data_IF_890991118514
#
_entry.id   IF_890991118514
#
_cell.length_a   1.000
_cell.length_b   1.000
_cell.length_c   1.000
_cell.angle_alpha   90.00
_cell.angle_beta   90.00
_cell.angle_gamma   90.00
#
_symmetry.space_group_name_H-M   'P 1'
#
loop_
_entity.id
_entity.type
_entity.pdbx_description
1 polymer ?
#
# COMPACT_ATOMS: atom_id res chain seq x y z
N UNK A 1 4.21 12.10 23.64
CA UNK A 1 3.72 10.79 22.96
C UNK A 1 5.33 10.73 22.32
N UNK A 2 6.29 9.25 22.54
CA UNK A 2 7.31 8.95 22.14
C UNK A 2 7.60 9.77 20.85
N UNK A 3 8.82 9.97 20.47
CA UNK A 3 9.16 10.26 18.97
C UNK A 3 8.97 9.11 18.06
N UNK A 4 9.28 8.23 18.54
CA UNK A 4 9.24 6.50 18.04
C UNK A 4 7.61 6.40 17.52
N UNK A 5 7.12 6.39 19.02
CA UNK A 5 5.33 6.09 18.19
C UNK A 5 4.64 7.23 17.43
N UNK A 6 5.11 8.90 16.96
CA UNK A 6 4.77 9.66 16.03
C UNK A 6 5.12 9.03 14.62
N UNK A 7 6.67 8.90 14.60
CA UNK A 7 6.73 8.53 13.44
C UNK A 7 6.80 6.84 12.90
N UNK A 8 6.15 6.08 13.75
CA UNK A 8 5.25 4.98 12.87
C UNK A 8 3.74 5.50 13.05
N UNK A 9 3.35 6.01 13.74
CA UNK A 9 1.84 6.49 13.39
C UNK A 9 1.73 7.19 11.79
N UNK A 10 2.85 8.03 11.93
CA UNK A 10 2.67 9.05 10.53
C UNK A 10 2.89 8.26 9.39
N UNK A 11 3.74 7.29 9.05
CA UNK A 11 4.09 5.89 8.49
C UNK A 11 2.88 5.51 7.65
N UNK A 12 2.27 4.77 8.98
CA UNK A 12 1.37 3.48 8.90
C UNK A 12 0.14 5.14 8.20
N UNK A 13 -0.05 5.71 8.86
CA UNK A 13 -0.94 6.80 7.93
C UNK A 13 -0.55 7.32 6.63
N UNK A 14 0.74 7.53 6.01
CA UNK A 14 1.04 7.82 4.36
C UNK A 14 0.98 6.54 3.87
N UNK A 15 1.13 5.38 4.30
CA UNK A 15 1.25 4.24 3.78
C UNK A 15 -0.07 3.81 3.65
N UNK A 16 -1.13 3.87 4.08
CA UNK A 16 -3.00 3.84 4.43
C UNK A 16 -3.54 4.70 3.44
N UNK A 17 -3.05 6.30 3.02
CA UNK A 17 -3.19 6.97 2.06
C UNK A 17 -2.76 6.69 0.61
N UNK A 18 -1.55 6.11 0.56
CA UNK A 18 -0.79 5.89 -0.59
C UNK A 18 -1.43 4.78 -1.24
N UNK A 19 -2.31 3.23 -0.30
CA UNK A 19 -3.04 2.39 -0.85
C UNK A 19 -4.42 3.57 -1.44
N UNK A 20 -5.14 3.89 -0.34
CA UNK A 20 -6.12 4.57 -1.40
C UNK A 20 -6.23 4.88 -2.31
N UNK A 21 -4.83 5.97 -2.48
CA UNK A 21 -4.45 6.28 -4.22
C UNK A 21 -4.32 5.41 -5.34
N UNK A 22 -3.59 4.14 -5.00
CA UNK A 22 -3.64 2.90 -5.63
C UNK A 22 -4.82 2.42 -6.16
N UNK A 23 -6.01 1.98 -5.23
CA UNK A 23 -7.65 1.85 -5.09
C UNK A 23 -7.96 2.91 -6.43
N UNK A 24 -7.92 4.52 -6.93
CA UNK A 24 -8.44 4.94 -7.26
C UNK A 24 -7.98 4.84 -8.40
N UNK A 25 -6.29 4.64 -8.72
CA UNK A 25 -6.02 4.49 -9.66
C UNK A 25 -6.22 3.27 -10.71
N UNK A 26 -6.55 2.37 -10.18
CA UNK A 26 -6.96 1.14 -10.59
C UNK A 26 -9.02 1.35 -10.44
N UNK A 27 -9.40 1.72 -10.21
CA UNK A 27 -11.10 1.87 -10.67
C UNK A 27 -11.20 2.77 -11.70
N UNK A 28 -10.10 3.69 -11.89
CA UNK A 28 -9.83 4.53 -13.19
C UNK A 28 -9.26 4.07 -14.39
N UNK A 29 -8.87 3.05 -13.92
CA UNK A 29 -8.11 2.66 -15.42
C UNK A 29 -9.16 1.33 -16.15
N UNK A 30 -10.26 1.45 -15.53
CA UNK A 30 -11.66 0.35 -15.92
C UNK A 30 -12.24 1.36 -16.84
N UNK A 31 -12.19 2.95 -16.68
CA UNK A 31 -12.61 3.46 -17.16
C UNK A 31 -11.78 3.96 -18.54
N UNK A 32 -12.31 3.90 -20.11
CA UNK A 32 -11.44 4.07 -20.98
C UNK A 32 -11.43 5.70 -21.64
N UNK A 33 -12.67 6.32 -20.90
CA UNK A 33 -12.52 7.81 -20.73
C UNK A 33 -11.55 8.37 -20.24
N UNK A 34 -10.84 8.18 -19.16
CA UNK A 34 -10.04 9.11 -18.68
C UNK A 34 -9.09 9.25 -19.53
N UNK A 35 -8.56 10.77 -19.00
CA UNK A 35 -7.36 11.26 -19.65
C UNK A 35 -5.72 11.61 -18.71
N UNK A 36 -5.38 10.51 -18.50
CA UNK A 36 -4.34 10.56 -17.77
C UNK A 36 -3.28 11.24 -17.80
N UNK A 37 -3.03 12.38 -19.08
CA UNK A 37 -2.57 13.32 -19.24
C UNK A 37 -3.05 14.69 -18.55
N UNK A 38 -4.35 14.76 -18.54
CA UNK A 38 -4.82 16.09 -17.82
C UNK A 38 -5.26 15.83 -16.14
N UNK A 39 -5.10 16.95 -15.92
CA UNK A 39 -5.15 17.25 -14.46
C UNK A 39 -6.77 16.78 -13.95
N UNK A 40 -7.31 16.63 -12.80
CA UNK A 40 -5.59 15.56 -11.94
C UNK A 40 -5.09 14.21 -12.08
N UNK A 41 -5.82 13.52 -12.80
CA UNK A 41 -5.54 12.40 -13.30
C UNK A 41 -3.66 12.22 -13.21
N UNK A 42 -3.11 13.33 -14.09
CA UNK A 42 -1.70 13.17 -14.66
C UNK A 42 -0.88 13.35 -13.23
N UNK A 43 -1.46 13.83 -12.63
CA UNK A 43 -0.60 13.88 -10.52
C UNK A 43 -0.72 12.31 -10.14
N UNK A 44 -2.08 11.79 -10.28
CA UNK A 44 -2.26 10.25 -9.81
C UNK A 44 -1.24 9.40 -10.36
N UNK A 45 -0.75 9.76 -11.98
CA UNK A 45 -0.10 8.70 -12.56
C UNK A 45 1.59 9.10 -12.31
N UNK A 46 1.08 10.48 -11.91
CA UNK A 46 2.57 10.65 -11.62
C UNK A 46 3.21 10.04 -9.89
N UNK A 47 2.30 10.31 -8.90
CA UNK A 47 2.25 9.51 -7.65
C UNK A 47 2.42 7.83 -7.82
N UNK A 48 2.16 7.68 -8.64
CA UNK A 48 1.69 5.70 -8.30
C UNK A 48 2.54 5.23 -9.73
N UNK A 49 2.89 5.79 -10.87
CA UNK A 49 3.93 5.50 -11.61
C UNK A 49 4.68 4.62 -11.40
N UNK A 50 5.70 5.49 -10.42
CA UNK A 50 7.50 4.86 -10.05
C UNK A 50 7.39 3.61 -8.98
N UNK A 51 5.92 3.31 -8.45
CA UNK A 51 6.10 2.38 -7.80
C UNK A 51 5.36 1.34 -8.78
N UNK A 52 4.32 1.56 -9.52
CA UNK A 52 3.28 0.33 -10.11
C UNK A 52 5.21 -0.23 -11.43
N UNK A 53 5.93 0.78 -11.90
CA UNK A 53 6.80 0.32 -13.03
C UNK A 53 7.94 -0.49 -12.32
N UNK A 54 8.25 -0.73 -10.59
CA UNK A 54 8.85 -1.41 -9.93
C UNK A 54 8.53 -3.15 -10.76
N UNK A 55 6.80 -2.62 -9.98
CA UNK A 55 6.18 -4.07 -10.17
C UNK A 55 5.77 -4.43 -11.59
N UNK A 56 5.66 -3.60 -12.28
CA UNK A 56 5.46 -4.15 -14.01
C UNK A 56 6.54 -4.76 -14.64
N UNK A 57 7.47 -4.96 -14.02
CA UNK A 57 8.54 -6.32 -14.28
C UNK A 57 8.35 -7.27 -14.13
N UNK A 58 7.46 -7.83 -13.17
CA UNK A 58 6.87 -8.74 -12.72
C UNK A 58 5.94 -9.46 -13.62
N UNK A 59 4.89 -8.45 -13.34
CA UNK A 59 3.39 -8.41 -14.11
C UNK A 59 3.12 -7.66 -15.38
N UNK A 60 3.40 -7.86 -16.78
CA UNK A 60 3.04 -6.66 -17.26
C UNK A 60 1.66 -6.49 -17.23
N UNK A 61 1.37 -5.33 -17.80
CA UNK A 61 -0.42 -4.82 -18.23
C UNK A 61 -0.93 -6.11 -19.22
N UNK A 62 -1.89 -6.56 -18.85
CA UNK A 62 -2.55 -7.28 -19.84
C UNK A 62 -4.07 -6.75 -20.75
N UNK A 63 -3.53 -6.29 -21.83
CA UNK A 63 -4.99 -5.54 -22.62
C UNK A 63 -4.84 -3.95 -22.41
N UNK A 64 -4.12 -3.58 -21.96
CA UNK A 64 -4.69 -2.30 -21.08
C UNK A 64 -5.12 -1.88 -20.08
N UNK A 65 -5.55 -2.79 -19.50
CA UNK A 65 -6.08 -2.94 -17.93
C UNK A 65 -5.17 -3.58 -16.78
N UNK A 66 -4.45 -2.60 -16.56
CA UNK A 66 -3.44 -2.98 -15.24
C UNK A 66 -4.04 -3.81 -13.95
N UNK A 67 -3.92 -5.05 -14.32
CA UNK A 67 -4.40 -6.01 -13.13
C UNK A 67 -3.46 -6.07 -11.64
N UNK A 68 -2.12 -5.58 -12.32
CA UNK A 68 -1.06 -5.87 -10.72
C UNK A 68 -1.28 -4.77 -9.64
N UNK A 69 -2.01 -4.06 -9.71
CA UNK A 69 -2.45 -3.87 -8.37
C UNK A 69 -3.74 -4.27 -7.37
N UNK A 70 -4.50 -5.49 -8.25
CA UNK A 70 -5.51 -6.45 -7.52
C UNK A 70 -4.05 -7.44 -6.77
N UNK A 71 -2.84 -7.65 -7.11
CA UNK A 71 -1.91 -8.15 -6.35
C UNK A 71 -1.64 -7.32 -5.49
N UNK A 72 -1.13 -6.06 -5.66
CA UNK A 72 -1.20 -4.83 -4.23
C UNK A 72 -1.96 -5.03 -2.73
N UNK A 73 -3.12 -4.78 -3.52
CA UNK A 73 -4.47 -5.40 -2.86
C UNK A 73 -4.26 -6.70 -1.77
N UNK A 74 -3.83 -7.75 -2.43
CA UNK A 74 -4.00 -8.71 -1.66
C UNK A 74 -2.76 -8.61 -1.03
N UNK A 75 -1.75 -8.61 -1.35
CA UNK A 75 0.21 -8.60 -0.81
C UNK A 75 -0.27 -7.51 0.32
N UNK A 76 -0.77 -6.12 0.51
CA UNK A 76 -0.76 -5.22 1.22
C UNK A 76 -1.94 -5.72 2.91
N UNK A 77 -2.85 -6.55 2.21
CA UNK A 77 -4.01 -7.14 2.97
C UNK A 77 -3.46 -8.06 3.77
N UNK A 78 -2.72 -8.97 3.00
CA UNK A 78 -1.97 -10.33 3.66
C UNK A 78 -1.11 -9.30 5.23
N UNK A 79 -0.08 -8.28 4.36
CA UNK A 79 0.77 -7.46 5.36
C UNK A 79 0.02 -7.06 6.47
N UNK A 80 -1.28 -6.72 6.36
CA UNK A 80 -1.96 -6.15 7.35
C UNK A 80 -2.64 -7.52 8.36
N UNK A 81 -3.19 -7.97 7.77
CA UNK A 81 -3.82 -8.94 8.62
C UNK A 81 -3.20 -9.94 9.33
N UNK A 82 -2.18 -10.34 8.43
CA UNK A 82 -0.82 -11.41 9.03
C UNK A 82 -0.06 -10.95 9.59
N UNK A 83 1.29 -10.03 9.44
CA UNK A 83 2.31 -9.76 9.66
C UNK A 83 2.11 -8.90 10.87
N UNK A 84 1.28 -7.71 10.81
CA UNK A 84 1.10 -6.82 11.63
C UNK A 84 0.50 -7.56 13.21
N UNK A 85 -0.38 -8.07 13.11
CA UNK A 85 -0.51 -9.12 14.50
C UNK A 85 -0.03 -10.07 15.05
N UNK A 86 0.88 -10.54 13.84
CA UNK A 86 1.93 -11.70 14.33
C UNK A 86 3.16 -11.46 14.76
N UNK A 87 3.65 -10.06 14.46
CA UNK A 87 4.58 -8.84 14.84
C UNK A 87 4.24 -8.47 16.71
N UNK A 88 3.05 -8.07 16.59
CA UNK A 88 2.38 -7.49 17.89
C UNK A 88 2.16 -8.63 19.03
N UNK A 89 1.97 -9.96 18.55
CA UNK A 89 1.93 -11.51 19.42
C UNK A 89 3.28 -11.48 19.74
N UNK A 90 3.79 -11.55 19.06
CA UNK A 90 5.29 -12.01 18.92
C UNK A 90 6.24 -11.28 19.88
N UNK A 91 6.11 -10.16 19.80
CA UNK A 91 6.58 -8.63 21.34
C UNK A 91 5.88 -8.81 22.18
N UNK A 92 4.22 -9.03 22.45
CA UNK A 92 3.66 -9.27 23.46
C UNK A 92 4.11 -10.65 24.48
N UNK A 93 4.03 -11.85 23.81
CA UNK A 93 4.35 -12.63 23.91
C UNK A 93 5.85 -12.79 24.89
N UNK A 94 6.69 -11.87 24.47
CA UNK A 94 8.58 -11.79 25.01
C UNK A 94 8.27 -11.20 25.90
N UNK A 95 7.76 -10.04 26.15
CA UNK A 95 7.52 -8.82 27.11
C UNK A 95 6.57 -9.52 28.21
N UNK A 96 6.04 -10.35 27.91
CA UNK A 96 4.82 -11.23 28.96
C UNK A 96 5.74 -12.34 29.63
N UNK A 97 6.59 -12.65 28.81
CA UNK A 97 7.76 -13.82 29.13
C UNK A 97 8.75 -13.04 30.09
N UNK A 98 9.17 -12.26 29.92
CA UNK A 98 9.96 -11.46 31.06
C UNK A 98 9.10 -11.05 32.20
N UNK A 99 8.79 -11.82 33.15
CA UNK A 99 8.13 -11.18 34.02
C UNK A 99 8.50 -10.37 34.89
N UNK A 100 8.48 -9.32 35.50
CA UNK A 100 9.02 -8.40 35.90
C UNK A 100 9.98 -8.41 37.29
N UNK A 101 11.17 -8.80 37.22
CA UNK A 101 12.56 -8.72 38.04
C UNK A 101 12.26 -7.28 38.89
#
# INVERSE_FOLDING_TARGET
MDALALLLTTLNSFISIYTVLLIIRILLTWFPTVDWYKQPFALLSQLTDPYLNLFRSIIPPLGGIDFSPILGFLALNLVQSVVLPSIAQAIAGVVLAYPAA
#
